data_IF_791479428253
#
_entry.id   IF_791479428253
#
_cell.length_a   1.000
_cell.length_b   1.000
_cell.length_c   1.000
_cell.angle_alpha   90.00
_cell.angle_beta   90.00
_cell.angle_gamma   90.00
#
_symmetry.space_group_name_H-M   'P 1'
#
loop_
_entity.id
_entity.type
_entity.pdbx_description
1 polymer ?
#
# COMPACT_ATOMS: atom_id res chain seq x y z
N UNK A 1 -12.32 -12.37 8.58
CA UNK A 1 -11.36 -11.20 7.94
C UNK A 1 -11.34 -9.45 8.36
N UNK A 2 -12.63 -9.10 7.76
CA UNK A 2 -12.99 -8.09 8.26
C UNK A 2 -13.74 -8.32 9.78
N UNK A 3 -13.77 -7.65 10.54
CA UNK A 3 -14.63 -8.13 12.15
C UNK A 3 -15.23 -6.63 12.79
N UNK A 4 -16.20 -6.61 13.27
CA UNK A 4 -16.27 -5.45 14.28
C UNK A 4 -15.89 -5.65 15.65
N UNK A 5 -15.53 -5.08 16.42
CA UNK A 5 -15.15 -4.68 17.85
C UNK A 5 -16.07 -4.52 18.56
N UNK A 6 -16.12 -4.58 20.15
CA UNK A 6 -17.19 -4.05 21.09
C UNK A 6 -17.26 -2.86 21.48
N UNK A 7 -16.06 -2.03 20.99
CA UNK A 7 -15.91 -0.30 20.85
C UNK A 7 -16.45 -0.16 19.62
N UNK A 8 -16.89 -0.48 18.49
CA UNK A 8 -17.19 -0.31 17.16
C UNK A 8 -16.53 0.02 16.19
N UNK A 9 -14.79 -0.50 16.59
CA UNK A 9 -13.80 -0.36 15.82
C UNK A 9 -14.02 -1.46 14.44
N UNK A 10 -13.92 -1.42 13.30
CA UNK A 10 -13.61 -1.78 12.38
C UNK A 10 -12.48 -2.54 12.46
N UNK A 11 -11.66 -3.73 12.29
CA UNK A 11 -10.77 -4.73 12.24
C UNK A 11 -10.37 -5.59 11.00
N UNK A 12 -9.69 -5.25 9.62
CA UNK A 12 -9.12 -5.81 8.75
C UNK A 12 -7.86 -6.54 9.29
N UNK A 13 -7.67 -8.06 9.64
CA UNK A 13 -7.06 -9.02 9.83
C UNK A 13 -6.12 -9.00 8.59
N UNK A 14 -5.18 -9.46 8.39
CA UNK A 14 -4.29 -9.99 7.05
C UNK A 14 -4.55 -8.79 5.67
N UNK A 15 -4.71 -7.46 5.45
CA UNK A 15 -4.90 -6.42 5.17
C UNK A 15 -4.32 -6.61 3.90
N UNK A 16 -4.94 -6.43 2.49
CA UNK A 16 -4.08 -6.72 1.12
C UNK A 16 -4.79 -5.78 0.34
N UNK A 17 -3.94 -5.68 -0.63
CA UNK A 17 -4.17 -4.30 -1.50
C UNK A 17 -5.76 -4.22 -1.89
N UNK A 18 -6.30 -5.35 -1.95
CA UNK A 18 -7.96 -4.81 -2.69
C UNK A 18 -8.66 -4.44 -1.39
N UNK A 19 -8.10 -3.91 0.12
CA UNK A 19 -8.46 -3.29 1.04
C UNK A 19 -8.36 -2.07 1.26
N UNK A 20 -7.76 -1.87 -0.05
CA UNK A 20 -7.05 -0.19 -0.10
C UNK A 20 -8.26 0.40 -0.33
N UNK A 21 -8.60 2.05 0.49
CA UNK A 21 -9.75 2.51 -0.31
C UNK A 21 -10.33 3.42 1.13
N UNK A 22 -11.19 4.40 0.92
CA UNK A 22 -12.14 4.88 1.88
C UNK A 22 -12.83 4.31 2.60
N UNK A 23 -12.94 4.22 3.82
CA UNK A 23 -14.08 3.58 4.98
C UNK A 23 -14.50 4.97 5.37
N UNK A 24 -16.49 4.61 5.42
CA UNK A 24 -17.34 5.78 6.25
C UNK A 24 -17.49 4.62 7.58
N UNK A 25 -17.06 5.53 8.74
CA UNK A 25 -17.99 5.56 9.71
C UNK A 25 -19.56 6.59 9.81
N UNK A 26 -20.86 5.68 10.48
CA UNK A 26 -22.17 6.59 10.08
C UNK A 26 -22.82 6.46 11.51
N UNK A 27 -22.69 7.33 11.93
CA UNK A 27 -23.65 7.36 13.16
C UNK A 27 -24.90 7.73 13.61
N UNK A 28 -26.02 6.90 13.47
CA UNK A 28 -27.11 7.59 13.42
C UNK A 28 -28.18 7.83 15.06
N UNK A 29 -29.35 8.18 14.93
CA UNK A 29 -29.89 8.69 16.36
C UNK A 29 -31.47 9.16 16.04
N UNK A 30 -32.22 9.24 16.38
CA UNK A 30 -33.72 9.62 16.61
C UNK A 30 -33.84 11.00 15.79
N UNK A 31 -32.85 11.88 15.85
CA UNK A 31 -32.52 13.23 15.48
C UNK A 31 -32.18 13.53 14.00
N UNK A 32 -30.94 12.45 14.01
CA UNK A 32 -30.09 12.69 12.55
C UNK A 32 -28.95 11.44 12.78
N UNK A 33 -28.38 11.84 11.55
CA UNK A 33 -26.66 11.35 11.04
C UNK A 33 -25.94 12.04 11.12
N UNK A 34 -24.66 11.15 11.73
CA UNK A 34 -23.08 12.00 11.46
C UNK A 34 -22.71 10.81 10.77
N UNK A 35 -21.57 11.58 10.31
CA UNK A 35 -20.56 10.70 9.22
C UNK A 35 -18.96 10.90 9.41
N UNK A 36 -18.09 10.15 9.62
CA UNK A 36 -16.51 10.55 9.37
C UNK A 36 -15.57 9.67 8.19
N UNK A 37 -14.50 10.35 7.20
CA UNK A 37 -13.84 9.18 6.43
C UNK A 37 -12.88 8.92 6.47
N UNK A 38 -11.90 8.03 6.72
CA UNK A 38 -10.98 7.46 6.75
C UNK A 38 -10.34 6.83 5.51
N UNK A 39 -8.95 7.00 5.17
CA UNK A 39 -8.59 6.20 3.62
C UNK A 39 -7.23 5.50 4.51
N UNK A 40 -7.69 3.91 3.97
CA UNK A 40 -6.66 2.85 4.11
C UNK A 40 -6.21 3.20 2.87
N UNK A 41 -4.22 3.01 3.20
CA UNK A 41 -3.53 3.22 2.35
C UNK A 41 -3.14 1.25 2.80
N UNK A 42 -2.36 0.62 1.77
CA UNK A 42 -1.86 -0.68 1.91
C UNK A 42 -0.26 -0.24 1.39
N UNK A 43 0.58 -0.61 2.52
CA UNK A 43 2.20 -0.84 2.18
C UNK A 43 2.44 -2.02 1.50
N UNK A 44 3.66 -1.70 0.53
CA UNK A 44 3.82 -2.81 0.11
C UNK A 44 5.44 -2.36 0.14
N UNK A 45 6.11 -3.92 0.49
CA UNK A 45 7.72 -3.50 0.48
C UNK A 45 8.44 -3.42 -1.13
N UNK A 46 9.46 -3.15 -1.43
CA UNK A 46 9.92 -2.49 -2.74
C UNK A 46 10.68 -3.98 -3.36
N UNK A 47 10.25 -4.15 -4.57
CA UNK A 47 10.02 -5.14 -5.30
C UNK A 47 11.19 -4.76 -6.62
N UNK A 48 11.79 -5.27 -6.94
CA UNK A 48 13.08 -5.17 -8.22
C UNK A 48 11.86 -5.28 -9.31
N UNK A 49 11.86 -4.45 -10.07
CA UNK A 49 11.33 -4.56 -11.88
C UNK A 49 12.06 -4.69 -12.63
N UNK A 50 13.73 -4.05 -12.34
CA UNK A 50 15.03 -4.77 -12.86
C UNK A 50 16.43 -4.50 -11.64
N UNK A 51 16.59 -5.84 -11.91
CA UNK A 51 17.91 -5.83 -11.08
C UNK A 51 19.06 -5.67 -12.12
N UNK A 52 20.20 -5.15 -11.88
CA UNK A 52 21.59 -4.82 -12.73
C UNK A 52 22.03 -6.34 -12.82
N UNK A 53 22.07 -6.61 -14.23
CA UNK A 53 23.05 -7.77 -14.47
C UNK A 53 24.66 -7.37 -14.26
N UNK A 54 25.55 -8.49 -14.65
CA UNK A 54 26.91 -8.59 -14.40
C UNK A 54 26.99 -7.84 -16.10
N UNK A 55 27.69 -7.22 -16.34
CA UNK A 55 28.54 -6.65 -17.75
C UNK A 55 30.17 -7.18 -18.12
N UNK A 56 30.62 -7.23 -18.93
CA UNK A 56 31.74 -7.45 -19.58
C UNK A 56 31.85 -6.33 -20.30
N UNK A 57 33.04 -4.87 -19.69
CA UNK A 57 33.16 -4.16 -20.84
C UNK A 57 34.47 -4.26 -21.60
N UNK A 58 35.05 -3.84 -22.91
CA UNK A 58 36.23 -3.77 -23.12
C UNK A 58 36.96 -2.34 -22.24
N UNK A 59 38.54 -2.29 -22.54
CA UNK A 59 39.01 -0.96 -21.99
C UNK A 59 38.59 0.53 -22.68
N UNK A 60 38.38 1.39 -21.93
CA UNK A 60 37.59 2.58 -21.89
C UNK A 60 35.91 2.62 -22.64
N UNK A 61 34.99 1.79 -22.31
CA UNK A 61 33.81 1.18 -22.42
C UNK A 61 33.10 1.80 -21.34
N UNK A 62 31.85 2.69 -21.86
CA UNK A 62 31.30 2.63 -20.67
C UNK A 62 30.28 1.94 -20.06
N UNK A 63 30.36 0.93 -18.66
CA UNK A 63 29.18 0.56 -17.72
C UNK A 63 27.99 0.97 -17.80
N UNK A 64 26.35 0.51 -18.32
CA UNK A 64 25.74 1.08 -17.64
C UNK A 64 24.35 0.15 -17.36
N UNK A 65 24.32 0.06 -15.77
CA UNK A 65 23.08 -0.73 -14.94
C UNK A 65 22.19 0.33 -14.79
N UNK A 66 21.31 -0.85 -15.27
CA UNK A 66 19.84 -0.21 -15.41
C UNK A 66 18.95 -1.12 -13.82
N UNK A 67 18.65 -0.33 -12.94
CA UNK A 67 18.53 -1.08 -11.60
C UNK A 67 16.95 0.01 -11.40
N UNK A 68 15.77 -0.95 -10.73
CA UNK A 68 14.15 0.00 -10.88
C UNK A 68 13.19 -0.99 -9.61
N UNK A 69 12.88 -0.39 -9.03
CA UNK A 69 12.31 -0.90 -8.00
C UNK A 69 10.97 -0.05 -7.88
N UNK A 70 9.98 -1.07 -7.57
CA UNK A 70 8.45 -0.54 -7.41
C UNK A 70 8.10 -0.54 -5.91
N UNK A 71 6.99 -0.35 -5.33
CA UNK A 71 6.46 -0.30 -3.45
C UNK A 71 5.66 0.56 -3.54
N UNK A 72 4.97 0.72 -2.08
CA UNK A 72 4.23 1.59 -1.51
C UNK A 72 4.39 1.59 -0.34
N UNK A 73 5.26 3.23 0.18
CA UNK A 73 5.04 4.53 -0.98
C UNK A 73 6.42 3.98 -1.81
N UNK A 74 6.18 4.71 -3.01
CA UNK A 74 7.43 4.71 -4.04
C UNK A 74 9.12 4.54 -3.11
N UNK A 75 9.48 3.55 -3.43
CA UNK A 75 11.23 3.42 -2.93
C UNK A 75 12.37 4.76 -3.39
#
# INVERSE_FOLDING_TARGET
RAEFSKDSSLIIKNASIIDEGTYVCEAENSVGTISSEVSLTVHSRPNFLSRPKDQRIGLNGIAKFECAATGNPPP
#
